data_IF_255585821498
#
_entry.id   IF_255585821498
#
_cell.length_a   1.000
_cell.length_b   1.000
_cell.length_c   1.000
_cell.angle_alpha   90.00
_cell.angle_beta   90.00
_cell.angle_gamma   90.00
#
_symmetry.space_group_name_H-M   'P 1'
#
loop_
_entity.id
_entity.type
_entity.pdbx_description
1 polymer ?
#
# COMPACT_ATOMS: atom_id res chain seq x y z
N UNK A 1 28.12 5.14 17.61
CA UNK A 1 27.29 6.07 16.84
C UNK A 1 26.75 5.89 15.38
N UNK A 2 27.09 4.96 14.76
CA UNK A 2 26.83 4.77 13.17
C UNK A 2 26.25 3.73 13.44
N UNK A 3 25.88 2.61 14.65
CA UNK A 3 24.61 1.09 14.08
C UNK A 3 23.39 1.72 14.54
N UNK A 4 23.75 3.29 15.14
CA UNK A 4 21.91 3.06 16.07
C UNK A 4 21.49 4.28 15.46
N UNK A 5 22.03 4.77 14.09
CA UNK A 5 21.27 5.62 13.03
C UNK A 5 20.23 4.44 11.93
N UNK A 6 21.64 3.46 11.79
CA UNK A 6 21.05 2.68 10.59
C UNK A 6 19.74 1.58 10.79
N UNK A 7 20.13 1.28 12.36
CA UNK A 7 18.91 0.34 13.02
C UNK A 7 17.70 1.17 13.10
N UNK A 8 17.50 2.71 13.08
CA UNK A 8 16.52 3.52 13.32
C UNK A 8 15.84 3.54 11.53
N UNK A 9 16.68 3.59 10.98
CA UNK A 9 15.75 4.12 9.26
C UNK A 9 15.41 2.66 8.91
N UNK A 10 16.01 1.52 9.23
CA UNK A 10 15.14 -0.06 8.68
C UNK A 10 14.18 -0.11 9.65
N UNK A 11 14.23 -0.02 10.72
CA UNK A 11 12.69 -0.11 11.96
C UNK A 11 11.48 0.62 11.65
N UNK A 12 11.62 1.68 10.72
CA UNK A 12 10.53 3.29 10.14
C UNK A 12 10.74 2.32 8.96
N UNK A 13 11.28 1.79 8.12
CA UNK A 13 10.99 0.65 6.55
C UNK A 13 10.27 -0.48 6.89
N UNK A 14 10.46 -0.78 8.15
CA UNK A 14 9.58 -2.13 8.69
C UNK A 14 8.22 -1.77 9.32
N UNK A 15 8.49 -0.42 10.20
CA UNK A 15 6.72 0.04 10.47
C UNK A 15 6.61 0.61 9.40
N UNK A 16 6.93 1.02 8.00
CA UNK A 16 6.16 1.62 7.12
C UNK A 16 5.28 0.41 6.50
N UNK A 17 6.40 -0.93 5.82
CA UNK A 17 5.62 -1.96 5.40
C UNK A 17 4.32 -2.28 5.76
N UNK A 18 4.67 -2.76 6.97
CA UNK A 18 3.52 -3.63 8.16
C UNK A 18 2.41 -2.13 8.33
N UNK A 19 2.36 -0.84 8.19
CA UNK A 19 1.64 -0.36 8.40
C UNK A 19 0.58 -0.21 7.16
N UNK A 20 1.46 -0.64 5.68
CA UNK A 20 0.70 -0.09 4.63
C UNK A 20 0.25 -1.48 4.47
N UNK A 21 0.31 -2.77 4.86
CA UNK A 21 0.27 -4.16 4.62
C UNK A 21 -0.91 -3.96 5.38
N UNK A 22 -0.78 -3.86 6.91
CA UNK A 22 -2.19 -3.93 7.80
C UNK A 22 -3.31 -3.00 6.95
N UNK A 23 -3.21 -1.79 6.71
CA UNK A 23 -4.27 -1.60 5.95
C UNK A 23 -5.02 -2.01 4.43
N UNK A 24 -3.94 -2.81 4.12
CA UNK A 24 -4.40 -4.12 2.80
C UNK A 24 -5.91 -5.04 3.74
N UNK A 25 -5.18 -5.29 4.79
CA UNK A 25 -6.31 -6.06 5.16
C UNK A 25 -7.63 -5.70 5.89
N UNK A 26 -7.89 -4.38 5.97
CA UNK A 26 -8.85 -3.49 6.58
C UNK A 26 -9.67 -2.97 5.47
N UNK A 27 -9.25 -2.95 4.34
CA UNK A 27 -9.65 -2.38 3.44
C UNK A 27 -11.18 -3.88 2.75
N UNK A 28 -10.94 -4.72 2.80
CA UNK A 28 -11.65 -5.96 2.23
C UNK A 28 -13.41 -5.79 2.59
N UNK A 29 -14.66 -6.12 1.95
CA UNK A 29 -15.56 -6.15 1.77
C UNK A 29 -16.44 -6.52 3.28
N UNK A 30 -15.59 -7.56 3.43
CA UNK A 30 -15.75 -8.43 4.72
C UNK A 30 -16.21 -7.60 5.82
N UNK A 31 -14.50 -6.70 5.69
CA UNK A 31 -14.50 -5.61 6.95
C UNK A 31 -15.58 -4.70 6.99
N UNK A 32 -16.26 -4.08 5.99
CA UNK A 32 -17.07 -3.44 5.75
C UNK A 32 -18.63 -3.58 6.14
N UNK A 33 -18.82 -4.93 6.29
CA UNK A 33 -20.52 -5.29 6.07
C UNK A 33 -20.97 -5.27 7.20
N UNK A 34 -19.82 -5.30 8.30
CA UNK A 34 -20.01 -5.05 10.31
C UNK A 34 -20.20 -3.57 10.17
N UNK A 35 -19.52 -3.08 9.69
CA UNK A 35 -19.58 -1.29 9.85
C UNK A 35 -21.04 -0.97 8.71
N UNK A 36 -21.47 -1.32 7.98
CA UNK A 36 -22.01 -1.17 7.37
C UNK A 36 -23.24 -1.41 8.13
N UNK A 37 -23.38 -2.74 8.58
CA UNK A 37 -24.63 -3.46 9.40
C UNK A 37 -24.48 -2.09 10.40
N UNK A 38 -23.40 -1.93 11.26
CA UNK A 38 -23.83 -0.98 12.59
C UNK A 38 -24.09 0.16 11.80
N UNK A 39 -23.92 0.94 11.04
CA UNK A 39 -24.61 2.24 10.38
C UNK A 39 -26.03 2.25 9.75
N UNK A 40 -26.45 1.28 9.12
CA UNK A 40 -27.73 0.95 8.46
C UNK A 40 -28.35 0.81 10.24
N UNK A 41 -28.51 -0.34 11.17
CA UNK A 41 -28.84 -0.28 12.48
C UNK A 41 -28.97 1.03 13.13
N UNK A 42 -27.98 2.01 13.01
CA UNK A 42 -28.10 3.23 13.81
C UNK A 42 -29.32 4.22 13.08
N UNK A 43 -29.00 4.46 11.82
CA UNK A 43 -29.95 4.90 10.92
C UNK A 43 -31.29 5.00 11.10
N UNK A 44 -31.38 3.30 11.13
CA UNK A 44 -32.93 2.62 11.38
C UNK A 44 -33.72 3.32 12.92
N UNK A 45 -32.48 3.42 13.82
CA UNK A 45 -32.72 3.73 15.36
C UNK A 45 -33.01 5.22 15.16
N UNK A 46 -32.29 6.11 14.52
CA UNK A 46 -32.38 7.67 14.44
C UNK A 46 -33.70 7.84 13.28
N UNK A 47 -34.09 7.09 12.17
CA UNK A 47 -35.49 7.45 11.51
C UNK A 47 -36.38 7.18 12.90
N UNK A 48 -36.57 6.00 13.32
CA UNK A 48 -37.38 5.51 14.35
C UNK A 48 -37.69 6.47 15.73
N UNK A 49 -36.40 7.30 16.02
CA UNK A 49 -36.88 8.01 17.05
C UNK A 49 -37.70 9.44 16.16
N UNK A 50 -37.19 9.74 15.11
CA UNK A 50 -38.28 10.50 14.42
C UNK A 50 -39.08 10.66 13.88
N UNK A 51 -39.92 8.95 14.06
CA UNK A 51 -41.28 9.32 14.43
C UNK A 51 -41.65 9.16 15.75
N UNK A 52 -42.87 9.72 16.17
CA UNK A 52 -43.13 9.67 18.03
C UNK A 52 -44.54 9.23 17.68
N UNK A 53 -45.23 9.03 18.80
CA UNK A 53 -46.73 8.65 19.51
C UNK A 53 -46.99 7.34 18.42
N UNK A 54 -48.13 7.11 17.67
CA UNK A 54 -49.04 6.38 16.83
C UNK A 54 -48.34 6.24 15.74
N UNK A 55 -47.30 7.38 14.85
CA UNK A 55 -46.68 7.06 14.15
C UNK A 55 -45.19 6.41 13.69
N UNK A 56 -44.86 6.77 15.20
CA UNK A 56 -43.39 4.90 15.76
C UNK A 56 -43.92 3.51 15.15
N UNK A 57 -45.17 3.36 15.91
CA UNK A 57 -46.26 1.81 15.40
C UNK A 57 -46.02 2.18 13.80
N UNK A 58 -46.89 2.54 13.32
CA UNK A 58 -46.81 2.76 11.84
C UNK A 58 -45.86 2.35 11.32
N UNK A 59 -44.30 3.55 11.51
CA UNK A 59 -43.34 3.31 10.96
C UNK A 59 -42.59 1.50 10.87
N UNK A 60 -42.68 1.03 12.59
CA UNK A 60 -42.39 -0.18 12.89
C UNK A 60 -42.44 -1.42 11.71
N UNK A 61 -43.75 -1.30 12.15
CA UNK A 61 -45.26 -2.25 10.98
C UNK A 61 -44.21 -2.29 9.47
N UNK A 62 -44.10 -1.08 8.93
CA UNK A 62 -43.50 -1.07 7.85
C UNK A 62 -42.39 -1.79 7.77
N UNK A 63 -41.40 -1.13 8.88
CA UNK A 63 -39.95 -1.59 8.70
C UNK A 63 -40.30 -3.13 8.68
N UNK A 64 -40.99 -3.89 9.77
CA UNK A 64 -41.48 -5.51 9.53
C UNK A 64 -41.61 -5.96 8.57
N UNK A 65 -42.61 -5.13 7.74
CA UNK A 65 -42.79 -5.69 6.23
C UNK A 65 -41.94 -5.76 5.57
N UNK A 66 -40.89 -4.73 5.33
CA UNK A 66 -40.06 -4.25 4.53
C UNK A 66 -39.22 -5.70 4.59
N UNK A 67 -38.69 -5.79 5.70
CA UNK A 67 -37.50 -7.09 6.32
C UNK A 67 -38.18 -8.30 5.67
N UNK A 68 -39.83 -8.89 5.86
CA UNK A 68 -40.24 -9.85 5.72
C UNK A 68 -40.05 -10.52 3.97
N UNK A 69 -40.34 -8.79 3.31
CA UNK A 69 -40.13 -8.78 1.83
C UNK A 69 -38.97 -8.73 0.67
N UNK A 70 -37.58 -8.76 2.13
CA UNK A 70 -36.35 -9.04 1.52
C UNK A 70 -36.33 -7.71 0.68
N UNK A 71 -36.85 -6.82 0.14
CA UNK A 71 -37.07 -6.19 -1.46
C UNK A 71 -37.91 -4.88 -1.10
N UNK A 72 -37.39 -3.50 -0.96
CA UNK A 72 -38.59 -2.77 -0.72
C UNK A 72 -39.29 -2.74 -2.26
N UNK A 73 -40.76 -3.30 -2.00
CA UNK A 73 -41.65 -3.38 -3.16
C UNK A 73 -42.07 -1.45 -3.65
N UNK A 74 -42.43 -1.19 -4.67
CA UNK A 74 -43.02 0.44 -5.25
C UNK A 74 -44.32 0.45 -4.31
N UNK A 75 -45.01 -0.63 -3.46
CA UNK A 75 -46.00 -0.06 -2.79
C UNK A 75 -45.72 0.14 -1.10
N UNK A 76 -44.34 -0.84 -0.88
CA UNK A 76 -43.99 -0.25 0.57
C UNK A 76 -43.52 0.93 0.09
N UNK A 77 -42.95 1.54 -0.55
CA UNK A 77 -42.09 2.81 -0.97
C UNK A 77 -43.01 3.91 -1.05
N UNK A 78 -44.40 3.49 -1.43
CA UNK A 78 -45.28 4.64 -1.49
C UNK A 78 -45.81 4.83 0.04
N UNK A 79 -46.21 3.92 0.49
CA UNK A 79 -46.23 3.83 1.81
C UNK A 79 -45.16 4.83 2.70
N UNK A 80 -44.07 4.49 2.70
CA UNK A 80 -43.12 4.85 3.28
C UNK A 80 -43.06 6.35 2.95
N UNK A 81 -43.21 7.13 1.75
CA UNK A 81 -43.61 8.55 1.09
C UNK A 81 -44.94 9.17 1.93
N UNK A 82 -45.46 8.39 2.01
CA UNK A 82 -47.42 8.70 2.96
C UNK A 82 -46.72 8.77 4.90
N UNK A 83 -46.28 7.86 4.55
CA UNK A 83 -45.70 8.23 6.21
C UNK A 83 -44.67 9.71 6.44
N UNK A 84 -43.65 9.53 5.82
CA UNK A 84 -42.45 10.67 5.65
C UNK A 84 -43.39 11.84 5.52
N UNK A 85 -44.39 12.10 4.57
CA UNK A 85 -45.26 13.64 4.42
C UNK A 85 -46.62 13.76 5.63
N UNK A 86 -46.79 12.61 6.40
CA UNK A 86 -47.14 13.22 7.63
C UNK A 86 -46.40 13.51 8.59
N UNK A 87 -45.19 13.16 8.50
CA UNK A 87 -43.92 13.78 10.08
C UNK A 87 -43.33 15.38 9.20
N UNK A 88 -43.23 15.36 7.85
CA UNK A 88 -42.52 16.22 7.40
C UNK A 88 -42.57 17.80 8.39
N UNK A 89 -43.75 17.78 8.02
CA UNK A 89 -43.80 19.51 8.98
C UNK A 89 -43.09 19.26 10.75
N UNK A 90 -42.43 18.24 11.01
CA UNK A 90 -41.82 18.39 12.32
C UNK A 90 -40.46 18.99 12.01
N UNK A 91 -40.23 19.90 13.06
CA UNK A 91 -39.30 20.41 12.60
C UNK A 91 -37.63 19.40 13.19
N UNK A 92 -38.38 18.49 14.30
CA UNK A 92 -37.03 17.21 14.66
C UNK A 92 -37.15 16.17 13.54
N UNK A 93 -38.26 15.72 12.80
CA UNK A 93 -38.25 14.98 11.47
C UNK A 93 -36.80 15.46 10.42
N UNK A 94 -37.14 16.74 10.13
CA UNK A 94 -36.46 17.41 9.06
C UNK A 94 -34.85 17.68 9.80
N UNK A 95 -34.61 17.48 10.88
CA UNK A 95 -32.99 17.54 11.48
C UNK A 95 -33.10 16.39 11.52
N UNK A 96 -33.62 15.37 11.62
CA UNK A 96 -33.06 13.78 11.63
C UNK A 96 -32.79 13.46 10.43
N UNK A 97 -33.81 13.75 9.27
CA UNK A 97 -33.25 13.76 8.10
C UNK A 97 -32.09 14.02 7.43
N UNK A 98 -31.79 15.86 8.07
CA UNK A 98 -30.88 15.98 7.46
C UNK A 98 -29.30 15.33 8.44
N UNK A 99 -29.31 15.29 9.33
CA UNK A 99 -28.57 14.05 10.12
C UNK A 99 -28.37 13.00 9.31
N UNK A 100 -28.89 12.02 9.10
CA UNK A 100 -28.60 10.76 8.31
C UNK A 100 -27.95 11.74 7.08
N UNK A 101 -29.06 12.29 6.04
CA UNK A 101 -28.32 12.62 4.56
C UNK A 101 -26.75 13.01 5.03
N UNK A 102 -26.26 13.53 5.93
CA UNK A 102 -24.86 14.51 6.23
C UNK A 102 -24.30 13.24 6.70
N UNK A 103 -24.66 12.78 7.34
CA UNK A 103 -23.47 11.71 7.97
C UNK A 103 -22.94 10.53 7.12
N UNK A 104 -21.63 10.75 6.62
CA UNK A 104 -20.68 10.69 5.94
C UNK A 104 -20.87 8.46 5.95
N UNK A 105 -20.97 8.10 4.52
CA UNK A 105 -20.54 6.91 4.60
C UNK A 105 -19.78 5.91 5.46
N UNK A 106 -19.68 4.98 6.01
CA UNK A 106 -18.46 4.45 7.24
C UNK A 106 -17.59 3.87 5.96
N UNK A 107 -17.55 3.03 5.09
CA UNK A 107 -16.62 2.47 4.18
C UNK A 107 -16.02 3.92 3.56
N UNK A 108 -16.70 4.89 3.15
CA UNK A 108 -15.67 6.26 2.51
C UNK A 108 -14.89 6.73 3.74
N UNK A 109 -15.56 6.71 4.56
CA UNK A 109 -14.62 7.86 5.77
C UNK A 109 -13.21 7.01 6.11
N UNK A 110 -13.34 5.68 6.19
CA UNK A 110 -12.66 4.10 6.10
C UNK A 110 -11.32 4.53 5.26
N UNK A 111 -11.65 4.35 3.88
CA UNK A 111 -11.18 4.49 2.72
C UNK A 111 -10.22 5.96 2.87
N UNK A 112 -11.31 7.23 3.36
CA UNK A 112 -10.19 8.25 3.68
C UNK A 112 -9.11 8.57 4.40
N UNK A 113 -9.52 7.81 5.94
CA UNK A 113 -9.11 7.76 6.94
C UNK A 113 -7.14 6.76 6.53
N UNK A 114 -7.42 5.45 5.99
CA UNK A 114 -6.34 4.82 5.14
C UNK A 114 -5.55 5.68 4.35
N UNK A 115 -6.10 6.34 3.40
CA UNK A 115 -5.32 6.80 2.48
C UNK A 115 -4.39 7.77 3.81
N UNK A 116 -4.88 8.57 4.43
CA UNK A 116 -4.26 9.72 5.55
C UNK A 116 -3.12 9.16 5.95
N UNK A 117 -3.21 7.78 6.52
CA UNK A 117 -2.46 7.13 7.61
C UNK A 117 -1.23 6.64 6.22
N UNK A 118 -1.51 6.24 4.92
CA UNK A 118 -0.21 6.02 3.66
C UNK A 118 0.40 6.62 4.03
N UNK A 119 -0.09 8.34 3.08
CA UNK A 119 0.46 8.93 3.01
C UNK A 119 1.75 9.65 4.47
N UNK A 120 0.78 9.89 5.49
CA UNK A 120 1.90 10.11 7.09
C UNK A 120 2.52 8.82 6.93
N UNK A 121 2.63 7.72 6.76
CA UNK A 121 3.91 6.42 7.17
C UNK A 121 4.95 6.75 6.06
N UNK A 122 4.13 7.17 4.89
CA UNK A 122 5.07 7.53 3.88
C UNK A 122 6.21 8.68 4.01
N UNK A 123 6.03 9.94 4.89
CA UNK A 123 6.03 11.07 4.98
C UNK A 123 6.90 11.35 6.59
N UNK A 124 6.78 9.87 7.24
CA UNK A 124 7.47 9.70 8.30
C UNK A 124 8.75 8.68 7.94
N UNK A 125 8.68 8.12 6.66
CA UNK A 125 9.92 7.12 5.71
C UNK A 125 10.56 8.27 5.93
N UNK A 126 10.08 9.28 4.64
CA UNK A 126 10.78 10.17 4.18
C UNK A 126 11.91 10.89 5.30
N UNK A 127 11.01 11.85 5.85
CA UNK A 127 11.55 11.92 7.08
C UNK A 127 12.60 11.17 7.58
N UNK A 128 13.15 10.16 7.84
CA UNK A 128 13.69 9.37 8.91
C UNK A 128 14.82 9.47 7.67
N UNK A 129 14.74 9.42 6.34
CA UNK A 129 15.62 9.04 5.38
C UNK A 129 16.20 10.42 5.59
N UNK A 130 15.95 11.33 5.62
CA UNK A 130 16.19 12.61 5.50
C UNK A 130 16.85 12.73 6.41
N UNK A 131 16.67 12.85 7.52
CA UNK A 131 17.58 12.63 8.88
C UNK A 131 18.98 11.91 9.08
N UNK A 132 18.60 10.85 9.10
CA UNK A 132 19.77 9.84 8.92
C UNK A 132 21.19 10.21 7.81
N UNK A 133 20.45 10.82 6.37
CA UNK A 133 21.42 11.32 6.00
C UNK A 133 21.79 12.88 6.28
N UNK A 134 21.02 13.70 6.64
CA UNK A 134 22.06 15.16 7.39
C UNK A 134 22.61 14.73 8.72
N UNK A 135 22.56 13.72 9.55
CA UNK A 135 23.47 13.43 11.07
C UNK A 135 25.32 12.46 9.73
N UNK A 136 24.80 11.91 9.25
CA UNK A 136 25.78 11.54 8.38
C UNK A 136 26.57 12.01 7.49
N UNK A 137 26.10 13.22 7.03
CA UNK A 137 26.27 14.19 6.26
C UNK A 137 26.23 15.68 6.52
N UNK A 138 27.15 16.12 7.72
CA UNK A 138 26.19 17.66 8.61
C UNK A 138 26.38 18.83 7.10
N UNK A 139 27.79 18.29 6.95
CA UNK A 139 28.43 19.18 5.71
C UNK A 139 26.84 19.85 4.59
N UNK A 140 26.24 18.66 4.50
CA UNK A 140 25.02 19.55 3.36
C UNK A 140 24.14 20.29 4.22
N UNK A 141 23.96 19.86 5.54
CA UNK A 141 22.87 20.96 6.20
C UNK A 141 23.43 21.84 6.11
N UNK A 142 25.17 22.21 6.57
CA UNK A 142 25.49 23.67 6.92
C UNK A 142 25.45 24.95 5.99
N UNK A 143 25.60 24.33 4.69
CA UNK A 143 26.17 25.33 3.30
C UNK A 143 24.94 26.65 3.19
N UNK A 144 23.83 26.12 2.95
CA UNK A 144 22.68 27.36 2.29
C UNK A 144 22.32 28.37 3.06
N UNK A 145 21.67 28.47 4.14
CA UNK A 145 20.68 29.35 5.12
C UNK A 145 20.79 29.92 6.83
N UNK A 146 21.69 29.56 7.49
CA UNK A 146 22.02 30.59 8.29
C UNK A 146 23.87 30.56 9.31
N UNK A 147 23.39 32.06 8.72
CA UNK A 147 24.51 32.66 9.96
C UNK A 147 24.29 32.63 11.28
N UNK A 148 24.62 31.80 12.34
CA UNK A 148 24.69 31.92 13.97
C UNK A 148 25.03 32.95 14.25
N UNK A 149 24.66 34.04 15.20
CA UNK A 149 24.80 34.82 15.84
C UNK A 149 25.74 34.40 16.76
N UNK A 150 27.46 35.05 17.13
CA UNK A 150 27.91 34.85 18.35
C UNK A 150 26.77 35.11 19.52
N UNK A 151 25.76 35.53 20.17
CA UNK A 151 24.79 35.73 21.04
C UNK A 151 24.55 34.01 21.03
N UNK A 152 23.47 33.53 20.29
CA UNK A 152 23.19 32.02 19.58
C UNK A 152 24.46 31.20 20.17
N UNK A 153 25.76 30.92 19.64
CA UNK A 153 26.87 30.52 19.76
C UNK A 153 27.19 30.40 21.09
N UNK A 154 26.64 31.78 22.04
CA UNK A 154 26.90 31.70 23.70
C UNK A 154 25.96 31.26 23.92
N UNK A 155 25.12 31.29 23.95
CA UNK A 155 23.83 30.63 24.73
C UNK A 155 23.46 29.16 24.89
N UNK A 156 23.99 28.90 23.76
CA UNK A 156 23.81 27.26 23.26
C UNK A 156 24.66 26.46 24.25
N UNK A 157 25.70 27.03 24.34
CA UNK A 157 27.22 26.31 25.67
C UNK A 157 27.66 25.61 24.69
N UNK A 158 27.27 24.79 23.79
CA UNK A 158 27.34 23.80 23.04
C UNK A 158 27.27 23.33 21.55
N UNK A 159 28.35 23.73 20.83
CA UNK A 159 28.31 23.67 18.98
C UNK A 159 27.54 22.57 18.76
N UNK A 160 27.69 21.81 19.70
CA UNK A 160 26.82 19.89 18.96
C UNK A 160 25.35 20.85 19.18
N UNK A 161 24.63 21.40 20.15
CA UNK A 161 23.37 22.13 20.39
C UNK A 161 23.14 22.79 19.14
N UNK A 162 23.81 23.73 18.62
CA UNK A 162 23.68 24.68 17.47
C UNK A 162 23.27 23.52 16.20
N UNK A 163 24.53 22.22 15.99
CA UNK A 163 24.28 21.89 14.64
C UNK A 163 22.89 21.19 14.55
N UNK A 164 22.57 20.17 15.94
CA UNK A 164 21.77 19.39 16.13
C UNK A 164 20.07 20.17 15.83
N UNK A 165 20.34 22.11 16.30
CA UNK A 165 18.83 22.60 16.02
C UNK A 165 19.06 23.02 14.33
N UNK A 166 20.20 23.52 13.78
CA UNK A 166 20.21 23.52 12.55
C UNK A 166 19.77 22.28 11.41
N UNK A 167 20.17 20.90 11.88
CA UNK A 167 19.85 19.83 11.19
C UNK A 167 18.32 19.91 11.71
N UNK A 168 18.06 19.59 12.22
CA UNK A 168 16.45 19.76 12.90
C UNK A 168 15.78 20.66 11.81
N UNK A 169 15.90 21.90 11.57
CA UNK A 169 15.41 22.62 11.25
C UNK A 169 15.36 22.91 9.40
N UNK A 170 16.39 22.15 8.93
CA UNK A 170 17.02 21.46 8.02
C UNK A 170 15.93 20.98 7.47
N UNK A 171 15.90 19.64 7.93
CA UNK A 171 15.05 18.50 7.47
C UNK A 171 13.58 19.11 8.03
N UNK A 172 13.03 19.86 8.78
CA UNK A 172 11.56 20.28 8.68
C UNK A 172 11.51 21.20 7.22
N UNK A 173 12.42 21.60 6.89
CA UNK A 173 12.09 22.80 5.44
C UNK A 173 12.21 21.99 4.71
N UNK A 174 12.77 20.70 4.67
CA UNK A 174 13.01 19.82 3.13
C UNK A 174 11.11 19.39 3.67
N UNK A 175 10.83 18.76 4.54
CA UNK A 175 9.57 18.00 4.96
C UNK A 175 8.19 19.02 4.71
N UNK A 176 8.37 20.13 5.13
CA UNK A 176 7.21 21.17 4.51
C UNK A 176 7.29 21.47 3.21
N UNK A 177 7.54 21.12 1.83
CA UNK A 177 8.03 21.20 0.48
C UNK A 177 7.26 20.62 -0.25
N UNK A 178 6.79 19.12 0.38
CA UNK A 178 5.95 18.17 0.06
C UNK A 178 6.42 17.12 -0.89
N UNK A 179 6.02 16.45 -1.94
CA UNK A 179 6.60 15.26 -2.99
C UNK A 179 7.16 16.32 -3.60
N UNK A 180 7.03 17.02 -4.51
CA UNK A 180 7.65 17.45 -6.04
C UNK A 180 8.77 18.31 -4.89
N UNK A 181 9.29 18.84 -4.12
CA UNK A 181 10.06 19.30 -2.85
C UNK A 181 10.94 18.01 -2.58
N UNK A 182 10.34 17.37 -2.30
CA UNK A 182 10.97 15.83 -2.08
C UNK A 182 11.75 15.23 -2.88
N UNK A 183 11.40 14.91 -3.97
CA UNK A 183 11.72 14.93 -5.58
C UNK A 183 12.76 15.42 -5.93
N UNK A 184 12.51 16.56 -5.98
CA UNK A 184 13.83 17.53 -6.54
C UNK A 184 14.91 17.08 -5.35
N UNK A 185 14.64 17.56 -4.34
CA UNK A 185 16.08 16.81 -3.52
C UNK A 185 16.73 15.80 -3.48
N UNK A 186 15.75 14.44 -3.37
CA UNK A 186 16.55 13.46 -3.70
C UNK A 186 17.15 13.22 -4.71
N UNK A 187 16.69 13.81 -6.17
CA UNK A 187 16.98 13.79 -7.53
C UNK A 187 18.82 14.45 -7.19
N UNK A 188 18.77 15.69 -6.79
CA UNK A 188 20.18 16.30 -5.99
C UNK A 188 20.88 15.32 -5.41
N UNK A 189 20.48 14.17 -5.09
CA UNK A 189 20.99 12.97 -4.01
C UNK A 189 21.45 12.14 -5.42
N UNK A 190 21.20 12.14 -6.33
CA UNK A 190 20.86 10.81 -7.62
C UNK A 190 19.54 10.06 -7.00
N UNK A 191 18.99 9.96 -6.54
CA UNK A 191 17.59 9.24 -6.62
C UNK A 191 16.32 9.83 -6.87
N UNK A 192 16.24 9.35 -7.94
CA UNK A 192 14.65 10.29 -8.84
C UNK A 192 13.50 9.00 -8.61
N UNK A 193 12.43 9.85 -7.92
CA UNK A 193 11.26 8.96 -7.61
C UNK A 193 10.40 8.83 -8.22
N UNK A 194 10.39 9.22 -9.63
CA UNK A 194 9.59 9.21 -11.09
C UNK A 194 10.46 7.93 -11.77
N UNK A 195 11.75 7.22 -11.36
CA UNK A 195 12.42 6.00 -11.57
C UNK A 195 11.92 4.93 -10.80
N UNK A 196 11.48 5.08 -9.64
CA UNK A 196 11.25 4.41 -8.64
C UNK A 196 9.68 3.92 -7.95
N UNK A 197 8.90 4.58 -8.62
CA UNK A 197 7.28 4.07 -9.12
C UNK A 197 6.70 3.75 -10.26
N UNK A 198 5.66 2.77 -9.73
CA UNK A 198 5.01 2.43 -11.02
C UNK A 198 4.63 3.16 -11.50
N UNK A 199 4.06 4.12 -11.21
CA UNK A 199 3.34 5.25 -12.22
C UNK A 199 3.18 6.53 -11.42
N UNK A 200 4.43 7.59 -12.12
CA UNK A 200 4.27 8.55 -11.19
C UNK A 200 3.21 9.83 -11.30
N UNK A 201 2.39 10.05 -12.28
CA UNK A 201 1.21 10.53 -12.37
C UNK A 201 0.37 10.30 -11.27
N UNK A 202 0.03 8.97 -11.47
CA UNK A 202 -0.60 8.57 -9.81
C UNK A 202 -0.03 8.61 -8.43
N UNK A 203 1.27 8.70 -8.09
CA UNK A 203 2.16 8.82 -7.15
C UNK A 203 1.40 10.56 -6.91
N UNK A 204 2.01 11.18 -7.81
CA UNK A 204 1.20 13.16 -7.55
C UNK A 204 -0.07 13.13 -7.11
N UNK A 205 -1.17 12.34 -8.06
CA UNK A 205 -2.82 12.20 -7.71
C UNK A 205 -2.69 12.03 -6.35
N UNK A 206 -2.41 10.58 -6.12
CA UNK A 206 -2.54 10.02 -4.95
C UNK A 206 -2.28 11.32 -3.65
N UNK A 207 -0.93 11.95 -3.94
CA UNK A 207 -0.62 13.40 -2.66
C UNK A 207 -1.37 14.09 -2.91
N UNK A 208 -2.13 14.30 -4.16
CA UNK A 208 -2.88 15.76 -4.40
C UNK A 208 -3.89 15.46 -3.52
N UNK A 209 -4.76 14.63 -3.78
CA UNK A 209 -6.15 14.14 -3.28
C UNK A 209 -6.08 13.76 -1.85
N UNK A 210 -4.75 13.40 -1.51
CA UNK A 210 -4.68 13.27 0.33
C UNK A 210 -5.09 14.94 0.71
N UNK A 211 -4.24 15.76 -0.02
CA UNK A 211 -3.88 17.01 0.23
C UNK A 211 -5.36 18.16 -0.24
N UNK A 212 -6.52 17.39 -0.87
CA UNK A 212 -7.44 18.14 -1.24
C UNK A 212 -9.00 17.71 0.06
N UNK A 213 -8.52 16.00 0.72
CA UNK A 213 -9.33 15.85 1.62
C UNK A 213 -9.25 16.37 2.82
N UNK A 214 -8.02 16.53 3.34
CA UNK A 214 -7.09 17.66 3.96
C UNK A 214 -7.80 19.00 4.16
N UNK A 215 -7.70 19.57 2.98
CA UNK A 215 -8.42 21.48 2.99
C UNK A 215 -9.73 21.44 2.36
N UNK A 216 -9.98 20.73 1.49
CA UNK A 216 -11.20 21.03 0.96
C UNK A 216 -12.10 20.06 1.58
N UNK A 217 -12.03 19.32 1.97
CA UNK A 217 -13.21 18.32 2.00
C UNK A 217 -13.13 16.88 1.04
N UNK A 218 -11.92 17.03 0.69
CA UNK A 218 -12.20 16.10 -0.74
C UNK A 218 -12.85 16.86 -1.73
N UNK A 219 -12.87 18.15 -1.71
CA UNK A 219 -13.13 18.80 -3.43
C UNK A 219 -12.62 18.93 -4.15
N UNK A 220 -12.51 18.83 -5.66
CA UNK A 220 -11.54 19.11 -6.12
C UNK A 220 -11.35 20.31 -6.42
N UNK A 221 -10.02 20.95 -6.15
CA UNK A 221 -9.58 22.72 -6.16
C UNK A 221 -9.18 23.34 -7.42
N UNK A 222 -8.65 23.95 -7.88
CA UNK A 222 -7.96 24.84 -8.73
C UNK A 222 -6.84 24.16 -8.99
N UNK A 223 -5.93 24.02 -8.02
CA UNK A 223 -4.77 23.52 -8.04
C UNK A 223 -4.17 21.69 -8.51
N UNK A 224 -5.79 20.96 -7.78
CA UNK A 224 -5.99 19.36 -8.08
C UNK A 224 -6.30 19.21 -9.82
N UNK A 225 -7.08 20.17 -10.03
CA UNK A 225 -7.46 20.27 -11.36
C UNK A 225 -6.46 20.63 -12.50
N UNK A 226 -5.69 21.78 -12.12
CA UNK A 226 -3.84 21.71 -12.60
C UNK A 226 -3.00 20.62 -12.49
N UNK A 227 -2.69 20.08 -11.66
CA UNK A 227 -1.87 19.36 -11.73
C UNK A 227 -2.36 17.62 -11.66
N UNK A 228 -3.37 17.45 -11.37
CA UNK A 228 -3.73 15.56 -11.91
C UNK A 228 -4.60 16.02 -13.44
N UNK A 229 -5.55 16.38 -13.08
CA UNK A 229 -7.05 16.33 -14.45
C UNK A 229 -7.83 17.38 -14.34
N UNK A 230 -7.73 17.95 -15.70
CA UNK A 230 -8.25 19.34 -16.19
C UNK A 230 -9.80 18.97 -17.14
N UNK A 231 -9.72 17.56 -16.48
CA UNK A 231 -11.38 17.30 -16.75
C UNK A 231 -12.49 17.25 -15.68
N UNK A 232 -11.71 17.11 -14.75
CA UNK A 232 -12.44 17.12 -13.69
C UNK A 232 -13.27 18.55 -13.10
N UNK A 233 -14.43 19.12 -12.97
CA UNK A 233 -14.92 20.02 -12.53
C UNK A 233 -14.42 20.34 -11.56
N UNK A 234 -14.18 21.50 -11.22
CA UNK A 234 -13.77 22.18 -9.48
C UNK A 234 -14.76 22.01 -8.86
N UNK A 235 -14.98 22.06 -7.80
CA UNK A 235 -15.72 21.73 -6.58
C UNK A 235 -16.41 20.21 -6.60
N UNK A 236 -16.02 19.18 -7.70
CA UNK A 236 -16.76 18.28 -7.58
C UNK A 236 -15.55 17.23 -6.50
N UNK A 237 -16.90 16.09 -6.11
CA UNK A 237 -16.09 15.13 -4.54
C UNK A 237 -15.09 13.89 -5.49
N UNK A 238 -13.99 14.01 -4.76
CA UNK A 238 -13.15 12.73 -5.26
C UNK A 238 -13.46 11.43 -4.43
N UNK A 239 -13.38 10.42 -5.60
CA UNK A 239 -13.92 9.13 -4.73
C UNK A 239 -12.85 8.90 -4.26
N UNK A 240 -12.99 7.66 -2.87
CA UNK A 240 -11.88 6.86 -2.65
C UNK A 240 -12.58 5.51 -2.63
N UNK A 241 -12.71 4.79 -3.26
CA UNK A 241 -13.21 3.63 -3.18
C UNK A 241 -11.93 2.37 -3.15
N UNK A 242 -12.35 0.61 -3.08
CA UNK A 242 -11.39 -0.12 -2.48
C UNK A 242 -10.00 -0.35 -3.41
N UNK A 243 -11.03 -0.04 -4.95
CA UNK A 243 -9.89 -0.48 -5.80
C UNK A 243 -8.78 0.88 -6.29
N UNK A 244 -9.05 2.41 -5.66
CA UNK A 244 -8.29 3.20 -6.31
C UNK A 244 -7.50 2.95 -4.51
N UNK A 245 -8.03 2.43 -3.31
CA UNK A 245 -6.75 2.39 -2.23
C UNK A 245 -6.22 1.49 -2.37
N UNK A 246 -6.41 0.43 -2.90
CA UNK A 246 -5.50 -0.50 -3.25
C UNK A 246 -4.43 -0.09 -4.19
N UNK A 247 -4.72 0.50 -5.50
CA UNK A 247 -3.62 0.57 -6.33
C UNK A 247 -2.59 1.70 -5.39
N UNK A 248 -3.43 2.50 -4.92
CA UNK A 248 -2.56 4.08 -4.14
C UNK A 248 -1.65 3.18 -2.86
N UNK A 249 -2.00 2.35 -2.02
CA UNK A 249 -1.09 1.25 -1.35
C UNK A 249 -0.29 0.94 -1.77
N UNK A 250 -0.41 -0.21 -3.04
CA UNK A 250 0.77 -0.52 -4.25
C UNK A 250 1.61 0.66 -4.74
N UNK A 251 1.34 1.77 -5.03
CA UNK A 251 2.29 2.55 -5.55
C UNK A 251 3.26 3.31 -4.29
N UNK A 252 2.28 3.47 -3.21
CA UNK A 252 3.25 3.98 -2.02
C UNK A 252 4.49 3.20 -1.27
N UNK A 253 3.70 1.72 -0.93
CA UNK A 253 4.88 0.46 -0.70
C UNK A 253 6.08 0.21 -1.92
N UNK A 254 5.84 0.40 -2.85
CA UNK A 254 6.55 0.45 -4.33
C UNK A 254 7.32 1.73 -3.90
N UNK A 255 7.15 2.92 -4.18
CA UNK A 255 7.64 3.69 -4.12
C UNK A 255 8.90 3.70 -3.02
N UNK A 256 8.28 3.99 -1.58
CA UNK A 256 8.86 3.83 -0.28
C UNK A 256 9.79 2.61 -0.56
N UNK A 257 9.73 2.07 -0.36
CA UNK A 257 10.93 0.50 -0.42
C UNK A 257 11.94 0.71 -0.97
N UNK A 258 11.64 0.97 -2.65
CA UNK A 258 12.76 1.47 -3.66
C UNK A 258 13.55 2.89 -3.58
N UNK A 259 13.17 3.72 -2.72
CA UNK A 259 13.61 4.96 -2.45
C UNK A 259 14.76 4.58 -1.33
N UNK A 260 13.82 3.51 -0.42
CA UNK A 260 15.05 3.18 0.90
C UNK A 260 16.16 2.75 0.32
N UNK A 261 15.97 1.22 -0.50
CA UNK A 261 17.34 0.81 -1.24
C UNK A 261 18.37 1.56 -2.19
N UNK A 262 17.52 2.50 -2.78
CA UNK A 262 18.54 3.35 -3.68
C UNK A 262 19.54 4.51 -2.80
N UNK A 263 18.76 4.92 -1.85
CA UNK A 263 19.21 5.89 -0.52
C UNK A 263 20.06 5.73 0.54
N UNK A 264 19.34 4.35 0.99
CA UNK A 264 20.21 4.27 2.42
C UNK A 264 21.66 3.59 1.89
N UNK A 265 21.82 3.30 1.06
CA UNK A 265 23.18 3.05 0.46
C UNK A 265 24.22 3.36 0.55
N UNK A 266 23.88 5.09 0.70
CA UNK A 266 24.30 6.60 0.64
C UNK A 266 24.67 7.15 2.06
N UNK A 267 23.63 6.19 3.16
CA UNK A 267 23.84 7.16 3.92
C UNK A 267 24.37 5.98 5.09
N UNK A 268 24.29 4.78 4.68
CA UNK A 268 25.16 3.91 5.91
C UNK A 268 25.61 2.59 4.63
N UNK A 269 27.22 3.26 4.63
CA UNK A 269 27.89 2.05 4.12
C UNK A 269 27.93 0.86 4.57
N UNK A 270 27.97 1.19 5.87
CA UNK A 270 28.10 -0.28 6.69
C UNK A 270 27.16 -1.35 6.90
N UNK A 271 26.14 -1.06 5.98
CA UNK A 271 25.50 -1.94 5.74
C UNK A 271 25.70 -3.01 4.30
N UNK A 272 25.34 -4.05 4.48
CA UNK A 272 25.77 -4.46 2.75
C UNK A 272 24.02 -4.65 2.00
N UNK A 273 24.23 -4.15 0.87
CA UNK A 273 22.82 -3.83 -0.64
C UNK A 273 21.89 -5.41 0.28
N UNK A 274 22.61 -6.24 0.12
CA UNK A 274 20.81 -7.65 0.24
C UNK A 274 20.66 -7.20 1.83
N UNK A 275 21.00 -6.45 3.10
CA UNK A 275 20.81 -5.97 4.33
C UNK A 275 18.99 -5.14 3.82
N UNK A 276 19.46 -4.34 3.33
CA UNK A 276 18.86 -2.67 2.64
C UNK A 276 17.35 -3.92 1.82
N UNK A 277 18.08 -4.38 0.59
CA UNK A 277 16.94 -4.75 -0.43
C UNK A 277 16.24 -5.78 -0.09
N UNK A 278 16.70 -7.18 0.75
CA UNK A 278 16.08 -7.90 1.72
C UNK A 278 15.16 -7.74 2.51
N UNK A 279 14.80 -6.49 2.97
CA UNK A 279 13.76 -6.24 3.59
C UNK A 279 12.28 -5.96 2.41
N UNK A 280 12.73 -5.36 1.66
CA UNK A 280 11.46 -5.17 0.62
C UNK A 280 11.15 -6.85 0.07
N UNK A 281 12.10 -8.07 -0.48
CA UNK A 281 11.93 -9.04 -0.87
C UNK A 281 10.99 -9.72 0.74
N UNK A 282 11.18 -9.56 1.68
CA UNK A 282 10.06 -10.06 2.48
C UNK A 282 8.40 -9.89 2.36
N UNK A 283 8.28 -8.95 2.16
CA UNK A 283 6.99 -8.20 1.53
C UNK A 283 6.40 -8.85 0.14
N UNK A 284 7.25 -9.88 -1.11
CA UNK A 284 6.74 -9.74 -1.74
C UNK A 284 5.51 -11.16 -2.09
N UNK A 285 5.49 -11.92 -1.28
CA UNK A 285 4.55 -12.88 -1.06
C UNK A 285 3.61 -12.71 -0.71
N UNK A 286 3.25 -11.91 0.19
CA UNK A 286 2.44 -11.42 0.76
C UNK A 286 1.35 -9.95 -0.46
N UNK A 287 2.87 -9.27 -0.82
CA UNK A 287 1.75 -8.10 -1.93
C UNK A 287 1.44 -9.27 -3.08
N UNK A 288 1.83 -10.19 -3.81
CA UNK A 288 1.41 -11.35 -4.45
C UNK A 288 -0.03 -11.93 -3.99
N UNK A 289 -0.18 -12.04 -2.69
CA UNK A 289 -1.45 -12.55 -1.88
C UNK A 289 -2.94 -11.41 -2.12
N UNK A 290 -2.05 -9.97 -2.30
CA UNK A 290 -2.80 -8.94 -2.23
C UNK A 290 -2.99 -8.49 -3.35
N UNK A 291 -2.33 -9.25 -4.69
CA UNK A 291 -2.88 -9.17 -5.99
C UNK A 291 -2.11 -7.79 -6.38
N UNK A 292 -0.77 -7.21 -5.90
CA UNK A 292 -0.09 -6.44 -6.02
C UNK A 292 0.69 -6.36 -7.12
N UNK A 293 0.76 -7.24 -8.41
CA UNK A 293 1.59 -7.59 -9.33
C UNK A 293 2.49 -6.54 -9.91
N UNK A 294 2.02 -5.28 -10.16
CA UNK A 294 2.43 -4.07 -11.00
C UNK A 294 3.65 -3.85 -10.14
N UNK A 295 2.89 -3.83 -8.33
CA UNK A 295 4.50 -3.60 -7.45
C UNK A 295 5.39 -4.44 -7.42
N UNK A 296 5.06 -5.49 -7.18
CA UNK A 296 5.74 -7.04 -7.40
C UNK A 296 6.73 -6.75 -9.11
N UNK A 297 6.39 -6.52 -9.48
CA UNK A 297 7.03 -6.77 -11.04
C UNK A 297 8.08 -5.68 -11.13
N UNK A 298 7.58 -4.11 -10.79
CA UNK A 298 8.56 -3.13 -10.39
C UNK A 298 9.45 -3.40 -9.63
N UNK A 299 9.06 -3.20 -8.42
CA UNK A 299 10.33 -4.11 -7.13
C UNK A 299 11.28 -4.64 -7.84
N UNK A 300 10.91 -6.04 -8.39
CA UNK A 300 11.54 -7.49 -8.96
C UNK A 300 12.69 -6.65 -10.02
N UNK A 301 12.18 -5.96 -10.71
CA UNK A 301 12.58 -5.40 -12.32
C UNK A 301 13.87 -4.60 -11.32
N UNK A 302 14.03 -3.60 -10.48
CA UNK A 302 14.48 -2.64 -9.70
C UNK A 302 15.85 -3.61 -9.05
N UNK A 303 15.40 -4.66 -8.02
CA UNK A 303 15.77 -5.40 -7.19
C UNK A 303 16.77 -6.05 -7.81
N UNK A 304 16.99 -7.00 -8.86
CA UNK A 304 17.50 -8.01 -9.66
C UNK A 304 18.79 -8.11 -10.09
N UNK A 305 19.15 -6.51 -10.26
CA UNK A 305 20.53 -6.00 -10.17
C UNK A 305 21.30 -5.33 -9.12
N UNK A 306 20.86 -5.73 -7.85
CA UNK A 306 21.55 -4.94 -6.81
C UNK A 306 21.93 -6.20 -6.30
N UNK A 307 23.30 -5.79 -5.56
CA UNK A 307 24.71 -6.78 -5.14
C UNK A 307 24.03 -7.82 -3.96
N UNK A 308 23.78 -9.02 -4.45
CA UNK A 308 23.08 -9.97 -3.75
C UNK A 308 23.39 -11.07 -3.99
N UNK A 309 23.81 -12.31 -3.13
CA UNK A 309 24.07 -14.26 -3.39
C UNK A 309 23.01 -13.99 -4.69
N UNK A 310 24.03 -14.65 -5.22
CA UNK A 310 22.93 -15.43 -6.54
C UNK A 310 21.69 -15.95 -6.67
N UNK A 311 22.08 -17.00 -5.15
CA UNK A 311 20.46 -17.64 -5.23
C UNK A 311 19.32 -16.82 -5.05
N UNK A 312 19.38 -15.74 -4.37
CA UNK A 312 18.53 -14.17 -4.00
C UNK A 312 18.31 -13.56 -5.40
N UNK A 313 18.97 -13.66 -6.34
CA UNK A 313 19.16 -12.94 -7.59
C UNK A 313 18.51 -13.78 -8.40
N UNK A 314 18.34 -14.83 -8.48
CA UNK A 314 17.09 -15.84 -9.41
C UNK A 314 16.23 -15.91 -8.52
N UNK A 315 15.95 -15.80 -7.35
CA UNK A 315 14.69 -15.70 -6.34
C UNK A 315 13.90 -14.16 -6.94
N UNK A 316 14.41 -13.20 -7.01
CA UNK A 316 13.94 -11.75 -7.15
C UNK A 316 13.52 -11.97 -8.78
N UNK A 317 14.31 -12.50 -9.93
CA UNK A 317 14.09 -12.43 -11.21
C UNK A 317 12.79 -13.73 -11.44
N UNK A 318 12.58 -14.53 -10.49
CA UNK A 318 11.32 -15.45 -10.40
C UNK A 318 10.67 -14.47 -10.53
N UNK A 319 10.21 -13.83 -8.90
CA UNK A 319 9.31 -12.88 -8.59
C UNK A 319 9.20 -11.88 -10.03
N UNK A 320 10.17 -11.16 -10.47
CA UNK A 320 9.83 -10.37 -11.49
C UNK A 320 9.27 -11.39 -13.07
N UNK A 321 9.14 -12.41 -13.01
CA UNK A 321 8.87 -13.33 -14.34
C UNK A 321 7.08 -13.67 -13.70
N UNK A 322 7.03 -14.38 -12.68
CA UNK A 322 5.94 -14.12 -12.39
C UNK A 322 5.02 -13.53 -12.63
N UNK A 323 5.15 -12.15 -11.89
CA UNK A 323 4.28 -10.81 -11.66
C UNK A 323 3.90 -10.53 -13.63
N UNK A 324 5.30 -10.18 -14.38
CA UNK A 324 4.91 -10.38 -15.69
C UNK A 324 4.30 -11.31 -16.32
N UNK A 325 4.44 -12.22 -15.65
CA UNK A 325 3.18 -13.80 -16.17
C UNK A 325 1.66 -13.17 -15.97
N UNK A 326 1.40 -12.63 -14.48
CA UNK A 326 0.12 -12.37 -13.94
C UNK A 326 -0.43 -11.30 -14.67
N UNK A 327 0.40 -10.11 -14.90
CA UNK A 327 0.22 -8.93 -15.57
C UNK A 327 -0.31 -9.23 -17.33
N UNK A 328 0.22 -9.91 -17.82
CA UNK A 328 0.74 -10.18 -19.35
C UNK A 328 0.78 -11.11 -19.64
N UNK A 329 0.41 -12.19 -18.95
CA UNK A 329 0.36 -13.48 -20.04
C UNK A 329 1.80 -14.23 -19.80
N UNK A 330 1.88 -15.49 -20.27
CA UNK A 330 2.98 -16.42 -20.48
C UNK A 330 3.45 -16.55 -21.20
N UNK A 331 3.56 -15.36 -22.71
CA UNK A 331 3.98 -15.59 -23.76
C UNK A 331 4.83 -14.38 -23.37
N UNK A 332 4.94 -13.38 -22.46
CA UNK A 332 5.85 -12.21 -22.48
C UNK A 332 7.00 -13.37 -21.76
N UNK A 333 6.90 -14.08 -20.92
CA UNK A 333 8.20 -14.60 -20.35
C UNK A 333 8.76 -16.01 -20.74
N UNK A 334 7.97 -16.46 -21.75
CA UNK A 334 8.30 -17.74 -21.99
C UNK A 334 9.84 -17.61 -22.90
N UNK A 335 9.90 -17.03 -24.15
CA UNK A 335 11.75 -17.17 -24.66
C UNK A 335 12.66 -16.63 -23.22
N UNK A 336 12.17 -15.86 -22.63
CA UNK A 336 13.56 -15.43 -21.43
C UNK A 336 13.49 -16.62 -20.40
N UNK A 337 12.41 -17.11 -20.08
CA UNK A 337 12.19 -18.38 -18.95
C UNK A 337 12.84 -19.74 -19.76
N UNK A 338 12.22 -19.82 -21.24
CA UNK A 338 13.19 -21.27 -21.50
C UNK A 338 14.48 -21.48 -21.90
N UNK A 339 14.74 -19.90 -22.14
CA UNK A 339 16.41 -19.61 -22.41
C UNK A 339 17.30 -19.31 -20.79
N UNK A 340 16.89 -19.45 -19.60
CA UNK A 340 17.22 -19.82 -18.61
C UNK A 340 17.76 -21.50 -18.41
N UNK A 341 19.45 -21.00 -18.25
CA UNK A 341 19.88 -22.29 -18.02
C UNK A 341 20.05 -22.56 -16.78
N UNK A 342 19.27 -23.44 -16.48
CA UNK A 342 19.67 -24.06 -14.84
C UNK A 342 20.06 -25.57 -14.25
N UNK A 343 21.34 -25.85 -15.62
CA UNK A 343 21.85 -27.31 -15.42
C UNK A 343 22.98 -26.88 -14.40
N UNK A 344 23.84 -26.21 -14.34
CA UNK A 344 24.56 -26.13 -13.26
C UNK A 344 24.13 -25.82 -11.65
N UNK A 345 22.78 -25.12 -12.08
CA UNK A 345 22.22 -24.85 -10.38
C UNK A 345 21.84 -25.97 -9.95
N UNK A 346 21.43 -25.39 -8.52
CA UNK A 346 20.28 -26.37 -7.46
C UNK A 346 19.19 -26.66 -8.61
N UNK A 347 19.07 -28.23 -7.79
CA UNK A 347 17.13 -28.48 -8.43
C UNK A 347 16.23 -27.47 -8.50
N UNK A 348 16.20 -27.09 -7.27
CA UNK A 348 14.65 -26.33 -7.26
C UNK A 348 14.56 -25.06 -8.15
N UNK A 349 15.79 -24.82 -8.99
CA UNK A 349 16.08 -23.74 -10.11
C UNK A 349 15.47 -23.85 -11.17
N UNK A 350 15.64 -25.24 -11.52
CA UNK A 350 15.21 -25.87 -12.47
C UNK A 350 13.40 -26.40 -12.22
N UNK A 351 12.92 -26.66 -11.26
CA UNK A 351 12.02 -26.54 -10.91
C UNK A 351 10.90 -25.38 -10.99
N UNK A 352 11.73 -24.22 -10.59
CA UNK A 352 10.94 -22.90 -10.75
C UNK A 352 10.94 -22.81 -12.11
N UNK A 353 11.65 -23.03 -12.90
CA UNK A 353 11.82 -22.74 -14.46
C UNK A 353 10.66 -23.78 -14.67
N UNK A 354 10.45 -24.89 -14.67
CA UNK A 354 9.18 -25.78 -15.09
C UNK A 354 7.90 -24.76 -14.65
N UNK A 355 7.84 -24.83 -13.30
CA UNK A 355 6.56 -24.43 -13.03
C UNK A 355 6.22 -22.86 -13.38
N UNK A 356 7.03 -22.07 -13.75
CA UNK A 356 7.06 -20.83 -14.70
C UNK A 356 6.45 -21.64 -16.15
N UNK A 357 7.09 -21.96 -16.56
CA UNK A 357 6.60 -22.32 -17.65
C UNK A 357 5.16 -23.35 -17.87
N UNK A 358 4.83 -23.75 -16.85
CA UNK A 358 3.54 -24.92 -16.38
C UNK A 358 3.92 -26.33 -17.03
N UNK A 359 5.36 -26.58 -17.23
CA UNK A 359 5.78 -27.76 -17.84
C UNK A 359 5.41 -29.13 -16.37
N UNK A 360 4.94 -29.75 -16.40
CA UNK A 360 3.64 -30.49 -15.20
C UNK A 360 4.57 -31.89 -15.75
N UNK A 361 5.21 -32.55 -16.53
CA UNK A 361 6.37 -33.36 -16.86
C UNK A 361 7.45 -33.20 -16.35
N UNK A 362 7.90 -32.05 -16.71
CA UNK A 362 9.15 -31.96 -16.30
C UNK A 362 9.34 -31.22 -14.74
N UNK A 363 8.17 -30.66 -14.06
CA UNK A 363 8.08 -30.58 -12.46
C UNK A 363 8.25 -32.08 -11.70
N UNK A 364 7.35 -32.71 -12.59
CA UNK A 364 7.14 -34.36 -11.74
C UNK A 364 8.29 -34.78 -11.87
N UNK A 365 9.29 -35.07 -12.85
CA UNK A 365 10.70 -35.92 -12.97
C UNK A 365 11.27 -34.86 -11.96
N UNK A 366 11.40 -33.41 -11.73
CA UNK A 366 12.59 -33.05 -11.00
C UNK A 366 12.18 -33.04 -9.76
N UNK A 367 10.98 -33.29 -9.20
CA UNK A 367 10.12 -33.47 -7.66
C UNK A 367 10.77 -34.80 -7.41
N UNK A 368 10.35 -36.14 -7.91
CA UNK A 368 10.33 -37.49 -7.81
C UNK A 368 12.31 -37.90 -7.44
N UNK A 369 13.15 -37.14 -8.26
CA UNK A 369 14.10 -36.83 -8.25
C UNK A 369 14.89 -36.36 -6.87
N UNK A 370 14.38 -35.27 -6.85
CA UNK A 370 14.37 -34.15 -5.35
C UNK A 370 14.36 -35.11 -4.43
N UNK A 371 12.95 -35.82 -4.08
CA UNK A 371 12.54 -36.58 -2.84
C UNK A 371 13.46 -37.38 -2.71
N UNK A 372 13.76 -38.41 -3.67
CA UNK A 372 14.18 -39.74 -3.75
C UNK A 372 15.78 -39.09 -3.10
N UNK A 373 16.47 -38.10 -3.39
CA UNK A 373 17.59 -37.75 -2.81
C UNK A 373 17.25 -37.09 -1.22
N UNK A 374 16.36 -37.10 -0.74
CA UNK A 374 15.67 -36.46 0.54
C UNK A 374 16.24 -34.88 0.38
N UNK A 375 16.21 -34.08 -0.55
CA UNK A 375 16.20 -32.98 -0.79
C UNK A 375 14.99 -32.01 0.25
N UNK A 376 15.82 -30.78 1.34
CA UNK A 376 15.13 -30.36 1.95
C UNK A 376 13.51 -29.56 1.20
N UNK A 377 14.13 -28.88 0.27
CA UNK A 377 13.29 -28.00 -0.42
C UNK A 377 12.15 -28.47 -0.54
N UNK A 378 11.74 -30.16 -1.15
CA UNK A 378 10.58 -30.68 -1.07
C UNK A 378 9.73 -30.58 -0.23
N UNK A 379 10.09 -30.76 0.77
CA UNK A 379 8.96 -30.40 1.92
C UNK A 379 7.96 -29.33 1.85
N UNK A 380 8.93 -28.52 1.54
CA UNK A 380 8.81 -26.70 1.42
C UNK A 380 7.78 -25.74 0.23
N UNK A 381 7.64 -27.11 -0.74
CA UNK A 381 7.65 -26.64 -2.44
C UNK A 381 6.35 -26.02 -2.26
N UNK A 382 5.37 -25.86 -1.37
CA UNK A 382 3.84 -25.43 -1.73
C UNK A 382 3.81 -24.31 -1.31
N UNK A 383 5.07 -24.21 -0.58
CA UNK A 383 4.97 -22.19 -0.21
C UNK A 383 6.08 -21.99 -0.85
N UNK A 384 6.58 -22.18 -2.04
CA UNK A 384 7.20 -21.25 -2.92
C UNK A 384 6.46 -20.63 -3.44
N UNK A 385 6.80 -18.94 -3.94
CA UNK A 385 5.49 -18.20 -4.62
C UNK A 385 5.37 -18.82 -6.33
N UNK A 386 5.95 -19.42 -6.85
CA UNK A 386 6.24 -19.74 -8.07
C UNK A 386 4.68 -21.22 -7.96
N UNK A 387 4.36 -21.74 -6.86
CA UNK A 387 3.59 -22.63 -6.64
C UNK A 387 2.46 -22.28 -6.26
N UNK A 388 2.35 -21.57 -5.18
CA UNK A 388 1.28 -20.88 -4.58
C UNK A 388 0.22 -19.99 -4.95
N UNK A 389 1.47 -18.78 -5.89
CA UNK A 389 0.26 -18.24 -6.99
C UNK A 389 -0.37 -18.84 -8.05
N UNK A 390 0.04 -20.09 -8.64
CA UNK A 390 -0.52 -20.56 -9.34
C UNK A 390 -1.36 -21.98 -9.08
N UNK A 391 -2.50 -21.64 -9.53
CA UNK A 391 -3.52 -22.93 -9.11
C UNK A 391 -3.18 -24.30 -9.90
N UNK A 392 -3.19 -24.05 -10.45
CA UNK A 392 -3.13 -25.37 -11.44
C UNK A 392 -1.88 -26.13 -10.94
N UNK A 393 -0.56 -25.05 -10.66
CA UNK A 393 0.46 -25.61 -10.75
C UNK A 393 0.64 -26.65 -8.98
N UNK A 394 0.19 -25.76 -8.31
CA UNK A 394 -0.33 -25.94 -6.52
C UNK A 394 -1.00 -27.33 -6.43
N UNK A 395 -2.19 -27.50 -7.50
CA UNK A 395 -2.71 -28.67 -7.54
C UNK A 395 -2.32 -29.36 -7.84
N UNK A 396 -1.20 -29.89 -8.93
CA UNK A 396 -0.62 -30.81 -9.38
C UNK A 396 0.74 -31.36 -8.37
N UNK A 397 1.49 -30.21 -7.61
CA UNK A 397 2.22 -30.52 -6.75
C UNK A 397 2.03 -30.99 -5.80
N UNK A 398 0.46 -30.86 -5.09
CA UNK A 398 0.38 -31.33 -3.81
C UNK A 398 -0.17 -32.80 -4.38
N UNK A 399 -0.62 -32.87 -5.56
CA UNK A 399 -1.15 -34.47 -6.11
C UNK A 399 0.27 -35.19 -6.48
N UNK A 400 1.06 -34.65 -6.71
CA UNK A 400 2.85 -35.73 -6.95
C UNK A 400 3.00 -35.60 -5.76
N UNK A 401 3.11 -35.25 -4.77
CA UNK A 401 3.18 -35.04 -3.32
C UNK A 401 2.84 -36.37 -2.46
N UNK A 402 1.46 -36.63 -2.51
CA UNK A 402 0.88 -37.58 -2.08
C UNK A 402 0.99 -38.59 -2.89
N UNK A 403 1.54 -38.83 -4.28
CA UNK A 403 2.03 -39.82 -5.09
C UNK A 403 3.12 -40.49 -4.31
N UNK A 404 4.00 -39.79 -3.81
CA UNK A 404 5.73 -39.88 -3.54
C UNK A 404 5.85 -40.12 -1.45
N UNK A 405 4.69 -39.98 -0.94
CA UNK A 405 4.36 -40.27 0.59
C UNK A 405 3.67 -41.45 0.79
N UNK A 406 2.73 -41.94 -0.35
CA UNK A 406 2.00 -43.12 0.12
C UNK A 406 2.59 -44.39 -1.04
#
# INVERSE_FOLDING_TARGET
>A
MDNEDASKSIEVLFNFNETLISLYYLIPKSAHASLAAADNKWRMTALEKAFRGKMAEDFQSWVSRAKDAGTVSADLQKELEQLVHKVSSEANFGLTMRQISLRPDPTSLMHRAALMVTISAFETLIGALVESFMRKSPHHAAIQEKEFSLAELIAAGDLKIVIESALTKRVENILRGGLTSWEKWFDEQGVSFKNLCVDWDKVIEIFERRHAYVHTGGKVNPSYHHKVDRSMPVGALLSIDEEYLQAALGQIICLGNLITSRFLPKVETSLPQLAISGISLLYFDELMELNQWSTVEKMARMLKNDDMELDIKLQVRCFEWLATKKLHGIRKIEQQVSGWDTSALKAHHAFRKAALLEDMEEMKNILSRAYLRGEPWVASIEKTSEVMHQEAVLSFVSTVKSELSG
#
